data_IF_830179894396
#
_entry.id   IF_830179894396
#
_cell.length_a   1.000
_cell.length_b   1.000
_cell.length_c   1.000
_cell.angle_alpha   90.00
_cell.angle_beta   90.00
_cell.angle_gamma   90.00
#
_symmetry.space_group_name_H-M   'P 1'
#
loop_
_entity.id
_entity.type
_entity.pdbx_description
1 polymer ?
#
# COMPACT_ATOMS: atom_id res chain seq x y z
N UNK A 1 7.47 -47.73 44.78
CA UNK A 1 8.75 -47.61 43.26
C UNK A 1 7.95 -47.68 42.39
N UNK A 2 7.38 -46.68 41.73
CA UNK A 2 7.62 -45.12 41.74
C UNK A 2 6.75 -44.26 41.69
N UNK A 3 5.94 -43.48 41.80
CA UNK A 3 5.06 -42.80 41.53
C UNK A 3 5.69 -41.32 40.89
N UNK A 4 6.16 -41.07 39.95
CA UNK A 4 6.60 -40.27 39.08
C UNK A 4 6.04 -39.59 37.53
N UNK A 5 4.79 -38.90 37.73
CA UNK A 5 4.91 -37.21 37.92
C UNK A 5 5.27 -36.40 36.63
N UNK A 6 4.49 -35.72 36.69
CA UNK A 6 4.35 -34.14 35.09
C UNK A 6 3.76 -34.76 33.76
N UNK A 7 2.80 -34.88 33.73
CA UNK A 7 2.16 -33.68 32.75
C UNK A 7 3.00 -33.00 32.03
N UNK A 8 3.17 -33.09 30.99
CA UNK A 8 3.44 -32.34 29.78
C UNK A 8 2.39 -31.40 29.72
N UNK A 9 2.59 -30.55 29.97
CA UNK A 9 2.19 -29.24 29.83
C UNK A 9 2.26 -28.99 28.08
N UNK A 10 0.69 -28.80 27.77
CA UNK A 10 0.24 -28.05 26.63
C UNK A 10 1.65 -26.68 26.09
N UNK A 11 2.64 -26.78 25.27
CA UNK A 11 3.32 -25.91 24.88
C UNK A 11 3.08 -25.83 23.05
N UNK A 12 1.79 -25.86 23.11
CA UNK A 12 1.12 -25.45 21.90
C UNK A 12 1.09 -23.43 22.11
N UNK A 13 2.53 -23.20 22.14
CA UNK A 13 3.38 -21.63 21.99
C UNK A 13 2.24 -21.22 20.87
N UNK A 14 0.95 -20.56 21.20
CA UNK A 14 0.19 -19.84 19.90
C UNK A 14 1.23 -18.91 19.09
N UNK A 15 1.80 -19.77 18.10
CA UNK A 15 2.44 -18.11 16.80
C UNK A 15 0.93 -17.37 16.49
N UNK A 16 0.29 -16.97 17.58
CA UNK A 16 -0.13 -15.75 17.28
C UNK A 16 0.23 -14.88 16.35
N UNK A 17 0.25 -15.15 15.16
CA UNK A 17 0.78 -13.47 14.37
C UNK A 17 0.54 -12.28 14.59
N UNK A 18 0.89 -11.55 15.39
CA UNK A 18 1.27 -10.47 15.97
C UNK A 18 1.36 -9.39 14.47
N UNK A 19 -0.14 -9.21 14.34
CA UNK A 19 -0.22 -8.37 12.78
C UNK A 19 0.22 -7.06 13.46
N UNK A 20 1.65 -6.62 13.41
CA UNK A 20 1.30 -5.56 13.47
C UNK A 20 0.63 -4.79 12.38
N UNK A 21 0.13 -3.88 12.90
CA UNK A 21 -0.62 -2.63 12.07
C UNK A 21 0.66 -1.88 11.74
N UNK A 22 1.44 -1.85 10.62
CA UNK A 22 2.65 -0.62 10.35
C UNK A 22 1.18 0.58 10.22
N UNK A 23 2.22 1.87 11.14
CA UNK A 23 1.45 3.22 10.82
C UNK A 23 2.30 3.15 9.75
N UNK A 24 1.25 4.25 8.83
CA UNK A 24 1.69 4.67 7.69
C UNK A 24 2.87 6.12 8.25
N UNK A 25 3.77 5.73 7.04
CA UNK A 25 4.88 6.97 6.87
C UNK A 25 5.12 7.71 5.80
N UNK A 26 4.85 9.13 5.82
CA UNK A 26 4.93 9.71 4.32
C UNK A 26 6.97 9.17 4.13
N UNK A 27 6.55 8.94 2.36
CA UNK A 27 8.30 8.82 2.23
C UNK A 27 8.80 10.54 2.17
N UNK A 28 9.94 10.26 2.26
CA UNK A 28 10.93 11.98 2.80
C UNK A 28 11.41 12.63 1.24
N UNK A 29 10.74 13.36 1.74
CA UNK A 29 10.68 14.65 -0.09
C UNK A 29 9.44 14.58 -0.68
N UNK A 30 8.30 13.34 -0.10
CA UNK A 30 6.97 13.59 -1.36
C UNK A 30 6.01 14.65 -0.81
N UNK A 31 5.70 15.60 -1.42
CA UNK A 31 4.88 16.42 -0.98
C UNK A 31 3.72 16.35 -1.24
N UNK A 32 2.40 17.12 -0.37
CA UNK A 32 0.77 16.36 -0.55
C UNK A 32 0.58 17.42 -1.98
N UNK A 33 -0.24 17.15 -2.56
CA UNK A 33 -0.69 16.85 -4.17
C UNK A 33 -2.36 17.47 -3.86
N UNK A 34 -2.61 19.04 -2.97
CA UNK A 34 -3.61 18.86 -2.72
C UNK A 34 -5.18 18.74 -4.05
N UNK A 35 -4.63 19.51 -5.00
CA UNK A 35 -5.77 19.33 -6.35
C UNK A 35 -5.62 17.75 -6.81
N UNK A 36 -4.79 17.01 -6.67
CA UNK A 36 -5.20 15.74 -7.03
C UNK A 36 -5.55 15.41 -5.58
N UNK A 37 -5.47 15.82 -4.51
CA UNK A 37 -6.07 14.58 -3.54
C UNK A 37 -7.43 14.92 -3.31
N UNK A 38 -7.91 16.82 -3.97
CA UNK A 38 -9.29 16.68 -3.66
C UNK A 38 -10.23 16.15 -4.77
N UNK A 39 -9.49 15.93 -6.10
CA UNK A 39 -10.36 15.19 -7.71
C UNK A 39 -9.93 13.77 -6.85
N UNK A 40 -9.29 13.33 -6.53
CA UNK A 40 -9.37 11.51 -5.89
C UNK A 40 -10.90 11.46 -5.17
N UNK A 41 -11.09 12.26 -3.89
CA UNK A 41 -12.24 12.39 -2.92
C UNK A 41 -13.26 12.73 -3.90
N UNK A 42 -13.33 13.53 -4.68
CA UNK A 42 -14.18 14.13 -5.19
C UNK A 42 -15.14 12.44 -6.12
N UNK A 43 -13.90 12.30 -7.08
CA UNK A 43 -14.38 11.50 -7.69
C UNK A 43 -14.79 9.70 -7.01
N UNK A 44 -14.24 9.80 -5.75
CA UNK A 44 -14.84 8.51 -4.90
C UNK A 44 -16.39 8.95 -4.67
N UNK A 45 -16.42 10.29 -3.88
CA UNK A 45 -17.72 10.48 -3.91
C UNK A 45 -18.78 10.31 -4.99
N UNK A 46 -18.39 10.66 -5.98
CA UNK A 46 -19.04 10.75 -7.43
C UNK A 46 -19.48 9.00 -7.50
N UNK A 47 -18.23 8.01 -6.78
CA UNK A 47 -18.34 6.45 -7.13
C UNK A 47 -19.34 6.37 -6.26
N UNK A 48 -19.61 6.66 -5.21
CA UNK A 48 -20.63 6.21 -4.04
C UNK A 48 -19.85 5.85 -2.77
N UNK A 49 -18.32 5.91 -3.10
CA UNK A 49 -17.58 5.36 -1.86
C UNK A 49 -17.52 6.19 -0.93
N UNK A 50 -18.62 6.49 0.09
CA UNK A 50 -18.37 7.68 1.36
C UNK A 50 -17.99 7.01 2.39
N UNK A 51 -17.31 5.66 2.32
CA UNK A 51 -16.58 5.16 3.63
C UNK A 51 -14.88 5.53 3.41
N UNK A 52 -14.18 5.47 2.02
CA UNK A 52 -12.93 5.73 1.52
C UNK A 52 -12.69 7.04 1.78
N UNK A 53 -11.15 7.87 1.91
CA UNK A 53 -10.01 9.03 1.65
C UNK A 53 -9.17 8.95 0.96
N UNK A 54 -9.13 9.73 -0.05
CA UNK A 54 -7.47 9.12 -0.40
C UNK A 54 -6.73 10.15 -0.14
N UNK A 55 -5.48 10.48 -0.12
CA UNK A 55 -4.43 11.85 -0.12
C UNK A 55 -3.27 11.37 -0.83
N UNK A 56 -3.03 12.26 -1.70
CA UNK A 56 -1.78 12.06 -2.87
C UNK A 56 -0.36 12.71 -2.19
N UNK A 57 0.55 12.05 -2.52
CA UNK A 57 1.70 13.13 -2.35
C UNK A 57 2.49 12.14 -3.64
N UNK A 58 3.35 13.31 -3.77
CA UNK A 58 4.23 13.29 -5.21
C UNK A 58 5.65 13.54 -5.01
N UNK A 59 6.62 13.06 -5.24
CA UNK A 59 7.88 12.82 -5.42
C UNK A 59 8.46 12.61 -6.81
N UNK A 60 9.74 13.52 -7.14
CA UNK A 60 10.63 13.34 -8.54
C UNK A 60 11.35 12.10 -8.62
N UNK A 61 11.47 11.41 -7.12
CA UNK A 61 12.06 9.84 -6.89
C UNK A 61 11.43 9.47 -7.81
N UNK A 62 12.41 8.41 -8.09
CA UNK A 62 12.30 7.05 -8.90
C UNK A 62 11.07 6.10 -8.46
N UNK A 63 10.36 5.21 -9.08
CA UNK A 63 9.25 4.43 -9.42
C UNK A 63 10.34 3.70 -7.61
N UNK A 64 11.27 2.47 -8.37
CA UNK A 64 11.82 1.65 -7.40
C UNK A 64 12.33 2.23 -6.50
N UNK A 65 12.33 3.61 -6.09
CA UNK A 65 13.20 3.92 -4.80
C UNK A 65 11.90 4.11 -3.64
N UNK A 66 11.01 4.89 -4.31
CA UNK A 66 9.84 4.80 -3.14
C UNK A 66 8.96 3.48 -3.08
N UNK A 67 8.89 2.75 -3.91
CA UNK A 67 8.24 1.61 -3.89
C UNK A 67 9.48 0.51 -2.67
N UNK A 68 10.61 0.34 -2.85
CA UNK A 68 11.50 -0.03 -2.11
C UNK A 68 11.48 0.10 -0.79
N UNK A 69 10.67 1.63 -0.37
CA UNK A 69 10.54 2.36 1.35
C UNK A 69 9.83 1.48 1.71
N UNK A 70 8.05 1.69 1.11
CA UNK A 70 6.96 1.14 0.86
C UNK A 70 7.13 -0.49 1.66
N UNK A 71 7.63 -1.29 0.60
CA UNK A 71 8.47 -2.50 0.76
C UNK A 71 9.18 -2.79 2.27
N UNK A 72 9.82 -2.38 2.73
CA UNK A 72 10.50 -2.19 3.92
C UNK A 72 9.56 -2.37 5.31
N UNK A 73 8.20 -1.93 5.38
CA UNK A 73 7.52 -1.02 6.29
C UNK A 73 6.13 -1.71 6.02
N UNK A 74 5.99 -2.41 4.97
CA UNK A 74 4.37 -2.95 4.97
C UNK A 74 4.71 -4.05 3.70
N UNK A 75 3.16 -5.01 4.00
CA UNK A 75 2.92 -6.28 2.61
C UNK A 75 2.89 -5.24 1.41
N UNK A 76 3.73 -5.78 0.53
CA UNK A 76 3.70 -5.83 -0.72
C UNK A 76 2.46 -6.52 -1.11
N UNK A 77 1.07 -6.33 -1.81
CA UNK A 77 -0.12 -6.79 -2.31
C UNK A 77 0.36 -6.51 -3.73
N UNK A 78 0.26 -7.99 -4.40
CA UNK A 78 0.52 -8.26 -5.69
C UNK A 78 -0.43 -8.31 -6.41
N UNK A 79 -1.15 -7.29 -6.96
CA UNK A 79 -2.30 -7.15 -8.14
C UNK A 79 -2.13 -7.66 -9.14
N UNK A 80 -2.89 -8.10 -9.70
CA UNK A 80 -3.04 -8.74 -11.23
C UNK A 80 -2.63 -7.68 -11.93
N UNK A 81 -1.19 -8.01 -13.17
CA UNK A 81 -0.86 -6.85 -14.21
C UNK A 81 -0.55 -5.72 -13.60
N UNK A 82 -0.48 -6.13 -12.49
CA UNK A 82 0.57 -4.44 -11.82
C UNK A 82 1.92 -4.95 -11.71
N UNK A 83 3.08 -3.95 -11.97
CA UNK A 83 4.31 -4.27 -12.12
C UNK A 83 4.96 -4.81 -10.90
N UNK A 84 4.37 -4.44 -9.25
CA UNK A 84 5.22 -4.77 -7.88
C UNK A 84 6.33 -3.99 -8.11
N UNK A 85 7.23 -4.44 -6.76
CA UNK A 85 8.40 -3.90 -6.37
C UNK A 85 9.32 -4.81 -7.56
N UNK A 86 8.87 -5.41 -8.24
CA UNK A 86 9.94 -6.48 -8.92
C UNK A 86 10.20 -6.23 -10.74
N UNK A 87 9.13 -5.52 -10.96
CA UNK A 87 8.54 -6.39 -12.15
C UNK A 87 8.51 -5.12 -13.38
N UNK A 88 8.44 -5.80 -13.71
CA UNK A 88 8.15 -4.91 -15.71
C UNK A 88 6.63 -3.74 -16.18
N UNK A 89 7.22 -2.62 -16.31
CA UNK A 89 6.24 -1.97 -16.59
C UNK A 89 4.69 -1.93 -17.45
N UNK A 90 3.71 -1.96 -17.13
CA UNK A 90 2.68 -1.88 -18.07
C UNK A 90 2.92 -1.19 -19.23
N UNK A 91 3.28 -1.26 -20.36
CA UNK A 91 3.83 -0.24 -21.93
C UNK A 91 2.30 -0.03 -21.81
N UNK A 92 2.29 1.35 -22.11
CA UNK A 92 1.10 2.37 -23.43
C UNK A 92 1.77 2.35 -23.87
N UNK A 93 0.96 3.37 -25.31
CA UNK A 93 1.59 3.71 -26.44
C UNK A 93 2.38 5.50 -26.31
N UNK A 94 2.12 5.70 -25.28
CA UNK A 94 3.26 7.32 -24.93
C UNK A 94 3.45 7.00 -23.26
N UNK A 95 3.47 6.06 -22.56
CA UNK A 95 4.92 5.96 -21.42
C UNK A 95 4.64 4.49 -20.89
N UNK A 96 5.54 4.31 -20.06
CA UNK A 96 5.27 2.86 -19.03
C UNK A 96 5.29 3.29 -17.58
N UNK A 97 4.16 2.41 -17.14
CA UNK A 97 3.42 2.68 -16.30
C UNK A 97 3.78 1.87 -15.29
N UNK A 98 4.19 1.69 -14.37
CA UNK A 98 4.45 0.81 -12.88
C UNK A 98 3.84 1.47 -11.93
N UNK A 99 3.24 0.07 -11.18
CA UNK A 99 2.08 0.62 -10.40
C UNK A 99 2.92 -1.04 -8.83
N UNK A 100 3.28 -0.31 -7.72
CA UNK A 100 2.74 -1.51 -6.77
C UNK A 100 1.95 -0.64 -5.98
N UNK A 101 1.62 -1.92 -4.92
CA UNK A 101 0.05 -1.18 -4.07
C UNK A 101 0.85 -2.55 -2.40
N UNK A 102 0.45 -1.39 -1.32
CA UNK A 102 1.27 -1.92 -0.25
C UNK A 102 -0.03 -2.03 1.20
N UNK A 103 -0.30 -2.94 2.03
CA UNK A 103 -1.20 -3.10 2.86
C UNK A 103 -0.48 -2.92 4.19
N UNK A 104 -0.66 -2.28 4.82
CA UNK A 104 -0.49 -1.87 6.56
C UNK A 104 -0.95 -2.05 7.31
N UNK A 105 -2.15 -2.79 7.15
CA UNK A 105 -3.15 -3.21 8.53
C UNK A 105 -3.30 -4.63 8.30
N UNK A 106 -2.15 -5.41 7.65
CA UNK A 106 -2.48 -7.22 7.26
C UNK A 106 -3.23 -7.85 6.90
N UNK A 107 -4.64 -6.68 6.12
CA UNK A 107 -5.72 -7.21 5.30
C UNK A 107 -5.33 -8.06 4.54
N UNK A 108 -5.97 -8.88 3.96
CA UNK A 108 -5.79 -10.20 2.75
C UNK A 108 -5.12 -9.63 1.71
N UNK A 109 -6.35 -8.63 1.66
CA UNK A 109 -6.49 -7.78 0.28
C UNK A 109 -6.76 -5.98 0.03
N UNK A 110 -6.81 -5.20 -0.68
CA UNK A 110 -7.07 -4.19 -0.83
C UNK A 110 -8.52 -3.56 -0.07
N UNK A 111 -9.43 -4.47 -0.88
CA UNK A 111 -10.97 -4.51 -0.51
C UNK A 111 -10.95 -4.56 0.87
N UNK A 112 -10.49 -5.01 1.71
CA UNK A 112 -11.00 -5.39 3.39
C UNK A 112 -9.75 -4.99 4.02
N UNK A 113 -8.87 -3.90 3.70
CA UNK A 113 -7.66 -3.09 3.88
C UNK A 113 -8.31 -1.63 4.78
N UNK A 114 -7.90 -1.43 5.68
CA UNK A 114 -8.82 0.06 6.29
C UNK A 114 -7.17 1.06 5.84
N UNK A 115 -5.83 0.58 5.59
CA UNK A 115 -4.88 1.82 5.10
C UNK A 115 -3.92 0.77 4.51
N UNK A 116 -3.74 1.29 2.54
CA UNK A 116 -3.09 0.25 1.97
C UNK A 116 -2.17 2.03 1.41
N UNK A 117 -1.57 1.98 0.47
CA UNK A 117 -0.92 3.03 -0.34
C UNK A 117 -0.69 1.98 -1.82
N UNK A 118 -0.93 2.70 -2.85
CA UNK A 118 -0.25 2.68 -3.96
C UNK A 118 1.05 3.71 -4.43
N UNK A 119 1.72 3.09 -4.58
CA UNK A 119 3.12 3.71 -5.83
C UNK A 119 2.76 3.66 -6.93
N UNK A 120 2.98 4.96 -8.10
CA UNK A 120 2.70 5.04 -9.47
C UNK A 120 4.18 5.89 -9.61
N UNK A 121 3.84 5.42 -11.10
CA UNK A 121 4.84 6.23 -12.23
C UNK A 121 4.43 5.77 -13.25
N UNK A 122 4.31 7.19 -14.45
CA UNK A 122 4.08 8.30 -14.13
C UNK A 122 2.25 8.69 -13.51
N UNK A 123 2.32 9.84 -12.45
CA UNK A 123 1.21 10.37 -12.12
C UNK A 123 -0.22 10.09 -13.19
N UNK A 124 -0.88 9.05 -13.02
CA UNK A 124 -2.28 9.61 -13.61
C UNK A 124 -3.40 9.90 -13.69
N UNK A 125 -3.55 11.24 -13.37
CA UNK A 125 -4.54 11.74 -13.10
C UNK A 125 -5.92 12.53 -13.89
N UNK A 126 -5.67 13.65 -14.04
CA UNK A 126 -6.71 14.56 -15.04
C UNK A 126 -5.78 14.68 -16.26
N UNK A 127 -4.14 14.74 -15.86
CA UNK A 127 -3.09 14.55 -16.84
C UNK A 127 -2.00 13.61 -16.66
N UNK A 128 -1.19 13.01 -17.24
CA UNK A 128 0.01 12.46 -17.46
C UNK A 128 1.10 13.01 -16.62
N UNK A 129 1.50 12.92 -15.56
CA UNK A 129 2.74 13.84 -14.97
C UNK A 129 3.65 12.59 -14.67
N UNK A 130 4.86 13.13 -15.24
CA UNK A 130 6.10 11.95 -14.97
C UNK A 130 6.74 12.52 -13.52
N UNK A 131 6.31 11.95 -12.32
CA UNK A 131 6.38 12.03 -10.76
C UNK A 131 5.68 10.47 -10.25
N UNK A 132 6.58 10.06 -9.38
CA UNK A 132 6.11 9.14 -8.75
C UNK A 132 4.73 9.31 -7.71
N UNK A 133 3.64 9.00 -7.69
CA UNK A 133 2.40 9.26 -7.11
C UNK A 133 3.00 8.15 -5.92
N UNK A 134 1.95 8.26 -4.51
CA UNK A 134 1.95 7.90 -3.14
C UNK A 134 0.62 7.80 -3.17
N UNK A 135 0.10 7.06 -3.43
CA UNK A 135 -1.82 7.46 -3.15
C UNK A 135 -2.10 6.71 -1.86
N UNK A 136 -2.10 7.02 -0.40
CA UNK A 136 -2.96 6.44 0.51
C UNK A 136 -4.31 6.65 0.22
N UNK A 137 -5.01 5.36 0.77
CA UNK A 137 -6.27 4.93 0.75
C UNK A 137 -6.61 4.87 2.13
N UNK A 138 -7.32 5.50 3.18
CA UNK A 138 -7.70 4.95 4.50
C UNK A 138 -9.24 4.53 4.48
N UNK A 139 -10.11 3.75 5.21
CA UNK A 139 -11.03 3.92 5.21
C UNK A 139 -11.47 3.44 6.36
N UNK A 140 -12.82 4.32 6.65
CA UNK A 140 -13.17 4.89 7.83
C UNK A 140 -14.45 3.79 8.41
#
# INVERSE_FOLDING_TARGET
MKKIAIVSLFIFLVFSPFIFAGEFKLYPGAKIDEKATKEANDAAQAAKMSNVKATIYTTTDSFSKVSSFYKGIAKEYTMPRASGTSGQPKKYESYDLYEAFFIFDGAKDLASSKLWVKVQRPYIGEDVRDVTAIVVSEKK
#
